data_IF_017455934100
#
_entry.id   IF_017455934100
#
_cell.length_a   1.000
_cell.length_b   1.000
_cell.length_c   1.000
_cell.angle_alpha   90.00
_cell.angle_beta   90.00
_cell.angle_gamma   90.00
#
_symmetry.space_group_name_H-M   'P 1'
#
loop_
_entity.id
_entity.type
_entity.pdbx_description
1 polymer ?
#
# COMPACT_ATOMS: atom_id res chain seq x y z
N UNK A 1 6.99 -20.84 6.95
CA UNK A 1 6.57 -19.75 6.72
C UNK A 1 7.08 -19.46 4.86
N UNK A 2 6.36 -19.68 3.85
CA UNK A 2 6.40 -19.38 2.74
C UNK A 2 7.08 -17.85 2.15
N UNK A 3 7.95 -17.35 1.50
CA UNK A 3 8.09 -16.15 1.37
C UNK A 3 7.19 -15.16 0.82
N UNK A 4 6.07 -15.46 0.20
CA UNK A 4 4.52 -14.86 0.30
C UNK A 4 4.02 -14.32 1.41
N UNK A 5 3.83 -15.57 2.27
CA UNK A 5 2.97 -14.78 3.37
C UNK A 5 4.05 -13.76 4.54
N UNK A 6 5.53 -14.06 4.09
CA UNK A 6 6.61 -13.27 4.78
C UNK A 6 6.31 -11.84 4.08
N UNK A 7 6.16 -11.74 3.64
CA UNK A 7 6.23 -10.43 2.62
C UNK A 7 4.37 -9.97 2.49
N UNK A 8 3.62 -11.07 2.96
CA UNK A 8 2.09 -10.62 3.20
C UNK A 8 2.39 -9.77 4.89
N UNK A 9 2.87 -10.36 5.70
CA UNK A 9 3.31 -9.98 6.62
C UNK A 9 3.90 -8.33 7.12
N UNK A 10 4.73 -8.11 6.18
CA UNK A 10 5.74 -6.82 5.37
C UNK A 10 5.13 -6.13 4.87
N UNK A 11 3.90 -6.24 4.17
CA UNK A 11 2.66 -5.61 3.60
C UNK A 11 1.99 -5.23 4.47
N UNK A 12 1.44 -5.68 5.38
CA UNK A 12 0.51 -5.39 6.70
C UNK A 12 1.32 -4.20 7.91
N UNK A 13 2.89 -4.40 7.59
CA UNK A 13 3.67 -3.59 8.57
C UNK A 13 3.45 -1.81 7.94
N UNK A 14 3.97 -2.28 6.58
CA UNK A 14 4.14 -1.60 5.35
C UNK A 14 2.79 -0.69 5.67
N UNK A 15 1.58 -0.99 5.20
CA UNK A 15 0.00 -0.04 6.05
C UNK A 15 -0.06 -0.01 7.08
N UNK A 16 0.25 -0.37 8.30
CA UNK A 16 0.71 0.21 9.41
C UNK A 16 1.61 1.73 9.44
N UNK A 17 2.57 1.62 8.69
CA UNK A 17 3.70 2.79 8.57
C UNK A 17 2.91 4.05 7.64
N UNK A 18 2.05 3.73 6.56
CA UNK A 18 0.89 4.40 6.10
C UNK A 18 0.18 5.26 6.84
N UNK A 19 -0.60 4.52 8.24
CA UNK A 19 -1.78 4.96 8.56
C UNK A 19 -1.07 5.63 9.58
N UNK A 20 0.25 5.73 10.28
CA UNK A 20 0.52 6.30 11.24
C UNK A 20 1.16 7.63 10.47
N UNK A 21 1.82 7.29 9.53
CA UNK A 21 2.57 8.48 8.96
C UNK A 21 1.60 9.35 8.84
N UNK A 22 0.00 8.79 7.92
CA UNK A 22 -1.16 9.82 7.39
C UNK A 22 -1.87 10.54 8.61
N UNK A 23 -1.92 9.79 9.35
CA UNK A 23 -2.42 10.66 10.44
C UNK A 23 -1.81 11.06 11.20
N UNK A 24 -0.51 11.25 12.06
CA UNK A 24 0.46 12.43 12.25
C UNK A 24 0.22 13.38 11.24
N UNK A 25 1.07 13.24 9.71
CA UNK A 25 0.70 14.66 8.90
C UNK A 25 -0.18 15.15 8.77
N UNK A 26 -1.16 14.45 8.76
CA UNK A 26 -2.83 15.17 8.79
C UNK A 26 -2.73 16.38 10.17
N UNK A 27 -2.79 15.17 11.41
CA UNK A 27 -2.84 16.29 12.82
C UNK A 27 -1.54 17.41 13.23
N UNK A 28 -0.38 16.99 12.17
CA UNK A 28 0.64 18.38 12.38
C UNK A 28 0.24 19.52 11.39
N UNK A 29 -0.81 18.91 10.31
CA UNK A 29 -1.50 20.12 9.49
C UNK A 29 -2.70 21.12 10.17
N UNK A 30 -3.93 20.37 10.77
CA UNK A 30 -4.92 20.56 11.50
C UNK A 30 -4.59 20.81 13.12
N UNK A 31 -4.09 20.23 13.72
CA UNK A 31 -3.73 20.72 14.97
C UNK A 31 -4.86 18.63 15.44
N UNK A 32 -3.79 18.01 16.88
CA UNK A 32 -4.33 17.25 17.19
C UNK A 32 -5.47 17.35 18.01
N UNK A 33 -6.12 18.58 18.48
CA UNK A 33 -7.82 18.73 19.14
C UNK A 33 -8.72 18.33 17.81
N UNK A 34 -8.20 18.98 16.74
CA UNK A 34 -9.42 18.89 15.68
C UNK A 34 -9.16 17.43 14.92
N UNK A 35 -8.15 16.51 15.11
CA UNK A 35 -7.78 15.14 14.69
C UNK A 35 -8.63 14.07 15.39
N UNK A 36 -8.91 14.48 16.78
CA UNK A 36 -9.49 13.75 17.80
C UNK A 36 -10.71 14.37 18.18
N UNK A 37 -11.39 14.76 17.13
CA UNK A 37 -13.13 15.57 17.22
C UNK A 37 -13.79 14.36 16.57
N UNK A 38 -14.88 15.28 16.41
CA UNK A 38 -15.82 14.66 15.69
C UNK A 38 -15.57 15.28 13.64
N UNK A 39 -14.40 16.49 13.54
CA UNK A 39 -14.33 16.83 12.37
C UNK A 39 -14.79 17.64 11.59
N UNK A 40 -16.30 17.67 12.19
CA UNK A 40 -17.16 18.72 11.59
C UNK A 40 -16.96 19.89 11.25
N UNK A 41 -16.22 20.88 12.30
CA UNK A 41 -15.63 21.96 11.31
C UNK A 41 -14.63 21.75 10.44
N UNK A 42 -15.05 22.72 9.35
CA UNK A 42 -14.61 22.74 7.63
C UNK A 42 -12.79 23.41 8.09
N UNK A 43 -12.47 22.56 7.38
CA UNK A 43 -10.91 22.68 7.07
C UNK A 43 -10.53 22.71 5.91
N UNK A 44 -9.41 23.85 5.42
CA UNK A 44 -9.14 23.86 4.14
C UNK A 44 -8.75 22.78 3.75
N UNK A 45 -8.15 21.86 2.35
CA UNK A 45 -7.71 21.20 1.78
C UNK A 45 -6.47 20.72 2.05
N UNK A 46 -5.71 19.32 2.12
CA UNK A 46 -4.79 18.82 2.46
C UNK A 46 -3.87 18.98 1.79
N UNK A 47 -2.41 19.66 1.90
CA UNK A 47 -1.39 20.10 1.20
C UNK A 47 0.33 19.78 1.17
N UNK A 48 0.96 20.20 0.18
CA UNK A 48 2.27 19.44 0.36
C UNK A 48 2.33 18.13 0.59
N UNK A 49 3.14 17.35 1.55
CA UNK A 49 3.58 16.17 2.42
C UNK A 49 2.17 15.56 2.96
N UNK A 50 1.47 16.15 3.65
CA UNK A 50 0.64 15.46 4.33
C UNK A 50 -0.55 14.61 3.15
N UNK A 51 -0.78 15.74 2.44
CA UNK A 51 -1.78 15.00 0.77
C UNK A 51 -0.98 14.30 0.24
N UNK A 52 0.01 14.17 -0.13
CA UNK A 52 0.41 12.71 -0.96
C UNK A 52 0.65 11.95 -0.36
N UNK A 53 1.28 11.74 1.03
CA UNK A 53 1.27 10.56 1.84
C UNK A 53 -0.62 10.02 2.12
N UNK A 54 -1.16 10.87 2.48
CA UNK A 54 -2.93 10.61 2.34
C UNK A 54 -3.42 9.86 1.31
N UNK A 55 -2.78 10.27 0.34
CA UNK A 55 -3.02 9.67 -1.26
C UNK A 55 -2.48 8.10 -1.80
N UNK A 56 -1.19 8.28 -0.99
CA UNK A 56 -0.55 7.19 -1.14
C UNK A 56 -1.04 6.23 -0.14
N UNK A 57 -1.32 6.84 1.02
CA UNK A 57 -2.35 5.68 2.63
C UNK A 57 -3.23 5.23 1.80
N UNK A 58 -4.47 6.21 0.78
CA UNK A 58 -5.85 5.79 0.46
C UNK A 58 -5.27 4.61 -0.89
N UNK A 59 -4.81 4.93 -1.50
CA UNK A 59 -4.18 3.90 -2.89
C UNK A 59 -3.58 2.99 -1.90
N UNK A 60 -2.94 2.16 -1.25
CA UNK A 60 -2.57 1.38 -0.27
C UNK A 60 -3.60 0.34 0.21
N UNK A 61 -4.61 1.01 0.72
CA UNK A 61 -5.74 0.54 1.25
C UNK A 61 -6.74 -0.32 0.42
N UNK A 62 -6.81 0.50 -0.63
CA UNK A 62 -7.53 0.37 -1.85
C UNK A 62 -7.15 -1.32 -2.75
N UNK A 63 -5.63 -1.35 -2.44
CA UNK A 63 -5.43 -2.51 -3.10
C UNK A 63 -4.82 -3.56 -2.66
N UNK A 64 -4.33 -3.13 -1.18
CA UNK A 64 -3.96 -4.04 -0.25
C UNK A 64 -4.94 -5.71 -0.42
N UNK A 65 -6.28 -5.19 0.22
CA UNK A 65 -7.29 -6.22 0.46
C UNK A 65 -7.13 -7.83 -0.94
N UNK A 66 -7.25 -6.99 -1.91
CA UNK A 66 -6.58 -7.90 -2.88
C UNK A 66 -5.08 -8.72 -3.09
N UNK A 67 -4.43 -8.20 -2.69
CA UNK A 67 -3.47 -8.79 -2.55
C UNK A 67 -3.12 -9.70 -1.65
N UNK A 68 -3.77 -9.27 -0.09
CA UNK A 68 -4.01 -10.01 0.93
C UNK A 68 -4.78 -11.18 0.28
N UNK A 69 -5.82 -10.91 -0.25
CA UNK A 69 -6.51 -12.08 -0.04
C UNK A 69 -6.40 -13.36 -1.35
N UNK A 70 -5.41 -12.67 -2.42
CA UNK A 70 -4.82 -13.76 -3.50
C UNK A 70 -3.31 -14.71 -2.46
N UNK A 71 -2.97 -14.24 -2.15
CA UNK A 71 -1.79 -14.40 -1.33
C UNK A 71 -2.13 -15.86 -0.04
N UNK A 72 -3.60 -15.39 0.46
CA UNK A 72 -3.87 -16.42 1.48
C UNK A 72 -4.60 -17.21 0.66
N UNK A 73 -5.29 -17.29 -0.53
CA UNK A 73 -5.79 -18.40 -1.17
C UNK A 73 -4.44 -19.24 -2.16
N UNK A 74 -3.67 -18.72 -2.75
CA UNK A 74 -2.56 -19.15 -3.03
C UNK A 74 -1.94 -20.41 -1.66
N UNK A 75 -1.83 -20.08 -0.74
CA UNK A 75 -1.31 -20.48 0.59
C UNK A 75 -2.25 -21.66 1.06
N UNK A 76 -3.42 -21.44 1.09
CA UNK A 76 -4.52 -22.64 1.53
C UNK A 76 -4.55 -23.33 0.39
N UNK A 77 -4.64 -23.14 -0.89
CA UNK A 77 -4.86 -23.94 -1.68
C UNK A 77 -3.13 -24.51 -2.33
N UNK A 78 -2.12 -24.42 -1.91
CA UNK A 78 -0.84 -24.65 -1.76
C UNK A 78 -0.27 -24.69 -3.11
N UNK A 79 -0.93 -23.35 -4.05
CA UNK A 79 -0.24 -23.18 -5.19
C UNK A 79 1.11 -22.07 -5.06
N UNK A 80 2.23 -22.58 -4.72
CA UNK A 80 3.58 -22.28 -4.60
C UNK A 80 4.75 -22.27 -5.69
N UNK A 81 4.52 -21.10 -6.61
CA UNK A 81 5.13 -21.17 -8.04
C UNK A 81 6.17 -19.99 -8.33
N UNK A 82 6.77 -19.66 -9.17
CA UNK A 82 7.82 -18.85 -9.66
C UNK A 82 6.47 -17.66 -10.02
N UNK A 83 5.36 -17.66 -10.32
CA UNK A 83 4.97 -16.51 -10.00
C UNK A 83 4.22 -15.91 -8.92
N UNK A 84 3.50 -16.60 -7.80
CA UNK A 84 3.57 -16.04 -6.77
C UNK A 84 4.79 -15.63 -6.01
N UNK A 85 5.71 -16.15 -6.22
CA UNK A 85 7.12 -15.74 -5.49
C UNK A 85 7.35 -14.07 -5.77
N UNK A 86 7.24 -13.99 -7.43
CA UNK A 86 7.85 -12.81 -7.92
C UNK A 86 6.71 -11.75 -7.67
N UNK A 87 5.54 -12.42 -7.72
CA UNK A 87 3.82 -11.52 -7.23
C UNK A 87 4.33 -10.68 -6.19
N UNK A 88 4.33 -11.52 -5.40
CA UNK A 88 4.72 -10.92 -3.93
C UNK A 88 6.02 -9.85 -3.96
N UNK A 89 7.09 -10.02 -4.07
CA UNK A 89 8.16 -9.51 -4.64
C UNK A 89 7.85 -7.98 -4.89
N UNK A 90 7.49 -7.91 -5.97
CA UNK A 90 6.42 -7.24 -7.14
C UNK A 90 5.74 -5.95 -6.17
N UNK A 91 4.58 -6.48 -6.06
CA UNK A 91 3.70 -5.96 -4.97
C UNK A 91 3.96 -5.31 -3.57
N UNK A 92 5.16 -5.56 -3.00
CA UNK A 92 5.76 -5.46 -1.70
C UNK A 92 6.65 -3.89 -2.29
N UNK A 93 7.62 -4.78 -2.92
CA UNK A 93 8.88 -3.27 -2.77
C UNK A 93 8.01 -1.87 -3.89
N UNK A 94 7.18 -2.71 -4.60
CA UNK A 94 6.38 -1.09 -5.43
C UNK A 94 5.57 -0.78 -4.39
N UNK A 95 5.28 -1.00 -3.47
CA UNK A 95 4.12 -0.28 -2.51
C UNK A 95 5.57 0.47 -1.50
N UNK A 96 6.53 0.17 -0.69
CA UNK A 96 7.32 0.85 -0.59
C UNK A 96 7.84 1.95 -1.10
N UNK A 97 8.55 1.65 -2.53
CA UNK A 97 8.82 2.65 -3.42
C UNK A 97 7.64 3.77 -3.63
N UNK A 98 6.92 2.93 -3.76
CA UNK A 98 5.51 4.31 -4.16
C UNK A 98 5.30 5.24 -2.80
N UNK A 99 5.57 4.79 -1.85
CA UNK A 99 5.45 5.54 -0.57
C UNK A 99 6.67 6.46 -0.72
N UNK A 100 8.09 6.51 -0.63
CA UNK A 100 8.66 6.90 -0.88
C UNK A 100 8.92 8.11 -1.53
N UNK A 101 8.48 7.59 -2.70
CA UNK A 101 8.38 8.53 -4.17
C UNK A 101 7.17 9.58 -3.88
N UNK A 102 5.86 9.35 -2.63
CA UNK A 102 4.62 10.08 -2.60
C UNK A 102 5.29 11.32 -1.81
N UNK A 103 6.15 10.52 -0.45
CA UNK A 103 7.00 11.74 0.53
C UNK A 103 8.06 12.93 -0.57
N UNK A 104 8.32 12.32 -1.37
CA UNK A 104 9.52 13.05 -1.91
C UNK A 104 9.07 13.83 -3.50
N UNK A 105 7.45 13.52 -3.22
CA UNK A 105 6.86 14.12 -4.22
C UNK A 105 6.87 13.71 -6.07
N UNK A 106 7.66 13.28 -6.43
CA UNK A 106 7.85 12.19 -7.03
C UNK A 106 6.38 11.47 -7.90
N UNK A 107 5.80 12.32 -8.51
CA UNK A 107 4.62 12.37 -9.23
C UNK A 107 4.45 11.04 -10.08
N UNK A 108 5.15 11.29 -10.95
CA UNK A 108 5.18 10.62 -12.56
C UNK A 108 5.56 9.11 -11.65
N UNK A 109 7.04 9.16 -11.13
CA UNK A 109 7.52 8.03 -10.76
C UNK A 109 7.03 7.09 -9.98
N UNK A 110 5.97 7.74 -8.97
CA UNK A 110 4.80 6.58 -8.06
C UNK A 110 3.80 6.21 -8.92
N UNK A 111 3.04 6.59 -10.16
CA UNK A 111 2.19 6.12 -10.57
C UNK A 111 2.56 5.30 -11.75
N UNK A 112 3.60 5.97 -12.50
CA UNK A 112 3.88 5.34 -14.00
C UNK A 112 4.78 3.88 -13.35
N UNK A 113 5.35 3.74 -12.37
CA UNK A 113 6.79 2.60 -12.18
C UNK A 113 5.60 2.07 -11.52
N UNK A 114 5.76 2.50 -9.81
CA UNK A 114 5.44 1.60 -8.81
C UNK A 114 4.28 1.24 -8.68
N UNK A 115 3.09 1.91 -9.09
CA UNK A 115 1.75 1.70 -9.17
C UNK A 115 1.68 0.43 -10.28
N UNK A 116 2.08 0.57 -11.35
CA UNK A 116 1.97 -0.50 -12.52
C UNK A 116 2.75 -1.85 -12.22
N UNK A 117 3.87 -1.74 -11.40
CA UNK A 117 4.70 -3.29 -10.87
C UNK A 117 3.76 -3.35 -9.64
N UNK A 118 3.60 -3.04 -8.90
CA UNK A 118 2.18 -3.47 -7.96
C UNK A 118 1.41 -4.45 -8.89
N UNK A 119 0.40 -3.37 -9.43
CA UNK A 119 -0.47 -4.27 -10.28
C UNK A 119 0.00 -5.44 -10.97
N UNK A 120 1.10 -5.45 -11.75
CA UNK A 120 1.69 -6.68 -12.31
C UNK A 120 2.07 -7.83 -10.98
N UNK A 121 2.27 -7.42 -10.29
CA UNK A 121 2.37 -9.16 -8.89
C UNK A 121 1.27 -9.34 -8.45
N UNK A 122 -0.16 -7.90 -8.61
CA UNK A 122 -0.82 -9.10 -8.62
C UNK A 122 -1.74 -9.30 -9.84
N UNK A 123 -1.54 -9.31 -10.66
CA UNK A 123 -1.69 -10.08 -11.94
C UNK A 123 -1.25 -11.69 -12.12
N UNK A 124 0.13 -11.27 -11.44
CA UNK A 124 0.69 -12.83 -11.51
C UNK A 124 0.30 -13.55 -10.39
N UNK A 125 0.16 -13.45 -8.98
CA UNK A 125 -1.42 -14.23 -8.61
C UNK A 125 -2.12 -14.55 -9.10
N UNK A 126 -3.47 -13.82 -10.22
CA UNK A 126 -4.40 -14.16 -10.32
C UNK A 126 -3.63 -15.27 -11.35
N UNK A 127 -3.21 -15.37 -12.49
CA UNK A 127 -2.51 -16.08 -13.38
C UNK A 127 -2.00 -17.50 -12.63
N UNK A 128 -1.30 -17.17 -11.50
CA UNK A 128 -0.93 -18.23 -11.35
C UNK A 128 -1.90 -19.31 -10.24
N UNK A 129 -2.97 -18.73 -9.84
CA UNK A 129 -4.12 -19.59 -9.31
C UNK A 129 -4.89 -20.07 -10.48
N UNK A 130 -4.87 -19.62 -11.76
CA UNK A 130 -6.09 -20.37 -12.37
C UNK A 130 -4.64 -21.38 -13.54
N UNK A 131 -3.68 -21.59 -12.90
CA UNK A 131 -2.74 -22.56 -13.34
C UNK A 131 -2.68 -24.12 -12.82
#
# INVERSE_FOLDING_TARGET
MTTELWLLVASVILGLVHLIAASHLISFQYGYRWTASSREEPVPPLRGLANRVDQATTNFLETFPFFAALVLVAHVTQHNSLLTFWGAHLYFWARLGYLLAAAAGYSLLRSLVFWNTALIGVAFFVIALFR
#
